data_IF_150679711247
#
_entry.id   IF_150679711247
#
_cell.length_a   1.000
_cell.length_b   1.000
_cell.length_c   1.000
_cell.angle_alpha   90.00
_cell.angle_beta   90.00
_cell.angle_gamma   90.00
#
_symmetry.space_group_name_H-M   'P 1'
#
loop_
_entity.id
_entity.type
_entity.pdbx_description
1 polymer ?
#
# COMPACT_ATOMS: atom_id res chain seq x y z
N UNK A 1 16.12 -7.26 -41.64
CA UNK A 1 16.40 -7.85 -39.94
C UNK A 1 15.08 -7.01 -39.81
N UNK A 2 13.69 -7.78 -39.93
CA UNK A 2 12.16 -7.09 -39.30
C UNK A 2 13.15 -6.76 -37.44
N UNK A 3 12.76 -5.86 -36.66
CA UNK A 3 13.54 -5.20 -35.92
C UNK A 3 11.70 -5.33 -35.07
N UNK A 4 10.55 -6.76 -34.66
CA UNK A 4 9.73 -6.80 -34.01
C UNK A 4 10.06 -5.67 -32.85
N UNK A 5 8.92 -4.77 -32.51
CA UNK A 5 9.20 -3.85 -31.82
C UNK A 5 7.90 -4.19 -30.46
N UNK A 6 8.13 -4.52 -29.25
CA UNK A 6 7.51 -4.99 -28.03
C UNK A 6 6.93 -3.23 -27.54
N UNK A 7 5.96 -3.33 -27.54
CA UNK A 7 5.03 -2.34 -26.96
C UNK A 7 4.36 -2.39 -25.73
N UNK A 8 4.52 -1.37 -24.16
CA UNK A 8 4.05 -2.12 -23.06
C UNK A 8 3.18 -0.43 -22.92
N UNK A 9 1.94 -0.81 -22.63
CA UNK A 9 1.19 0.24 -22.09
C UNK A 9 1.55 0.23 -20.91
N UNK A 10 0.96 2.19 -19.95
CA UNK A 10 1.51 2.18 -18.75
C UNK A 10 1.44 1.35 -17.57
N UNK A 11 -0.08 0.50 -17.67
CA UNK A 11 -0.88 -0.29 -17.09
C UNK A 11 -0.28 -1.70 -16.52
N UNK A 12 0.59 -2.24 -17.96
CA UNK A 12 1.03 -3.31 -17.84
C UNK A 12 3.08 -3.29 -17.42
N UNK A 13 3.41 -1.87 -17.47
CA UNK A 13 4.25 -1.55 -17.10
C UNK A 13 4.28 -1.12 -15.45
N UNK A 14 3.57 -0.39 -14.81
CA UNK A 14 3.28 -0.50 -13.48
C UNK A 14 2.84 -1.79 -12.97
N UNK A 15 2.03 -2.69 -13.49
CA UNK A 15 2.51 -3.86 -13.03
C UNK A 15 3.72 -4.39 -13.18
N UNK A 16 4.48 -4.85 -13.88
CA UNK A 16 5.68 -5.16 -13.74
C UNK A 16 6.61 -4.51 -12.92
N UNK A 17 7.09 -3.72 -12.87
CA UNK A 17 7.38 -2.71 -11.75
C UNK A 17 7.29 -3.18 -10.49
N UNK A 18 5.98 -3.08 -10.00
CA UNK A 18 5.19 -2.97 -8.53
C UNK A 18 5.47 -4.83 -8.23
N UNK A 19 5.58 -5.58 -9.25
CA UNK A 19 5.91 -7.22 -9.01
C UNK A 19 7.50 -7.26 -8.88
N UNK A 20 8.21 -6.55 -9.13
CA UNK A 20 9.53 -6.34 -9.21
C UNK A 20 9.82 -5.81 -7.72
N UNK A 21 9.21 -4.53 -7.51
CA UNK A 21 9.74 -3.95 -6.17
C UNK A 21 8.95 -4.60 -5.11
N UNK A 22 7.77 -5.59 -5.10
CA UNK A 22 7.45 -6.91 -3.91
C UNK A 22 8.61 -7.77 -4.38
N UNK A 23 8.92 -7.88 -4.78
CA UNK A 23 10.51 -9.30 -4.67
C UNK A 23 11.47 -8.51 -4.20
N UNK A 24 11.82 -7.84 -3.94
CA UNK A 24 12.74 -6.59 -3.72
C UNK A 24 12.75 -6.65 -2.79
N UNK A 25 11.85 -6.20 -2.07
CA UNK A 25 11.39 -5.87 -0.79
C UNK A 25 11.28 -7.27 0.31
N UNK A 26 10.94 -8.42 -0.36
CA UNK A 26 10.98 -9.55 0.15
C UNK A 26 12.32 -10.43 -0.09
N UNK A 27 12.95 -9.44 -0.54
CA UNK A 27 14.56 -9.90 -0.50
C UNK A 27 15.39 -9.32 0.32
N UNK A 28 14.80 -8.63 1.01
CA UNK A 28 15.58 -7.37 1.93
C UNK A 28 16.82 -6.66 1.00
N UNK A 29 16.10 -6.34 -0.09
CA UNK A 29 17.84 -5.52 -0.77
C UNK A 29 17.25 -3.99 -0.10
N UNK A 30 18.17 -3.14 -0.94
CA UNK A 30 18.39 -2.18 -0.79
C UNK A 30 17.22 -1.05 -0.84
N UNK A 31 17.17 -0.46 0.38
CA UNK A 31 15.98 0.47 0.64
C UNK A 31 15.49 1.33 -0.35
N UNK A 32 16.90 2.27 -0.65
CA UNK A 32 16.37 3.38 -1.94
C UNK A 32 16.23 2.70 -3.51
N UNK A 33 16.68 1.14 -3.43
CA UNK A 33 15.98 1.14 -4.81
C UNK A 33 14.59 0.50 -4.81
N UNK A 34 14.08 -0.20 -3.60
CA UNK A 34 13.06 -0.63 -3.56
C UNK A 34 11.75 0.57 -3.67
N UNK A 35 12.28 1.86 -3.27
CA UNK A 35 11.52 2.81 -2.73
C UNK A 35 11.22 3.88 -4.49
N UNK A 36 12.73 3.68 -4.97
CA UNK A 36 12.74 4.66 -6.41
C UNK A 36 11.53 3.86 -7.21
N UNK A 37 11.76 2.20 -7.22
CA UNK A 37 10.66 1.75 -8.26
C UNK A 37 9.10 2.11 -7.65
N UNK A 38 8.74 1.82 -6.57
CA UNK A 38 7.95 1.70 -5.45
C UNK A 38 6.92 3.36 -5.89
N UNK A 39 8.53 4.09 -6.02
CA UNK A 39 7.68 5.57 -6.33
C UNK A 39 7.37 5.75 -7.42
N UNK A 40 7.77 5.08 -8.41
CA UNK A 40 7.65 5.64 -9.80
C UNK A 40 6.79 4.77 -10.26
N UNK A 41 6.31 3.79 -9.89
CA UNK A 41 5.07 2.92 -10.00
C UNK A 41 3.52 3.32 -9.36
N UNK A 42 4.02 4.11 -8.17
CA UNK A 42 2.98 4.85 -7.28
C UNK A 42 2.47 6.11 -8.17
N UNK A 43 3.56 6.99 -8.88
CA UNK A 43 3.18 7.93 -9.64
C UNK A 43 2.52 7.64 -11.22
N UNK A 44 3.03 6.57 -11.85
CA UNK A 44 1.88 5.99 -13.03
C UNK A 44 0.59 5.56 -12.33
N UNK A 45 0.47 5.01 -11.26
CA UNK A 45 -0.71 4.24 -11.04
C UNK A 45 -1.64 5.68 -10.32
N UNK A 46 -1.16 7.20 -9.72
CA UNK A 46 -2.44 8.03 -9.29
C UNK A 46 -2.59 8.37 -11.05
N UNK A 47 -1.74 9.09 -11.68
CA UNK A 47 -1.38 9.41 -13.04
C UNK A 47 -3.06 8.51 -13.97
N UNK A 48 -2.82 7.36 -13.72
CA UNK A 48 -3.91 6.20 -14.75
C UNK A 48 -5.18 6.50 -13.62
N UNK A 49 -5.53 7.12 -12.46
CA UNK A 49 -6.87 6.85 -11.81
C UNK A 49 -7.11 8.40 -12.07
N UNK A 50 -6.22 9.46 -12.02
CA UNK A 50 -6.88 10.65 -12.67
C UNK A 50 -7.35 10.97 -13.73
N UNK A 51 -6.74 10.05 -14.94
CA UNK A 51 -7.37 9.74 -16.40
C UNK A 51 -8.85 9.38 -16.38
N UNK A 52 -8.92 8.21 -15.26
CA UNK A 52 -10.45 8.31 -15.15
C UNK A 52 -11.55 8.51 -13.82
N UNK A 53 -10.61 9.79 -13.59
CA UNK A 53 -11.82 10.42 -12.86
C UNK A 53 -12.15 10.24 -11.41
N UNK A 54 -10.55 9.45 -10.74
CA UNK A 54 -10.85 9.16 -9.52
C UNK A 54 -9.21 9.92 -8.87
N UNK A 55 -9.25 9.75 -7.69
CA UNK A 55 -8.04 10.55 -7.13
C UNK A 55 -7.85 9.91 -5.87
N UNK A 56 -6.08 9.59 -5.97
CA UNK A 56 -5.18 8.08 -5.16
C UNK A 56 -5.34 9.21 -3.79
N UNK A 57 -5.00 10.44 -3.71
CA UNK A 57 -5.07 11.10 -2.58
C UNK A 57 -6.34 10.96 -1.39
N UNK A 58 -7.91 11.29 -1.50
CA UNK A 58 -8.71 10.95 -1.25
C UNK A 58 -9.07 9.76 -1.05
N UNK A 59 -8.71 8.88 -2.00
CA UNK A 59 -9.15 7.65 -1.73
C UNK A 59 -8.12 6.89 -0.59
N UNK A 60 -6.67 7.51 -0.70
CA UNK A 60 -6.02 6.92 0.47
C UNK A 60 -6.90 7.41 2.23
N UNK A 61 -6.73 8.64 2.17
CA UNK A 61 -7.91 9.03 3.04
C UNK A 61 -8.95 8.43 3.28
N UNK A 62 -10.08 8.23 2.62
CA UNK A 62 -11.12 7.63 2.58
C UNK A 62 -11.11 6.10 3.06
N UNK A 63 -9.78 5.38 2.51
CA UNK A 63 -9.73 4.45 3.77
C UNK A 63 -9.23 4.61 4.85
N UNK A 64 -8.27 5.41 4.83
CA UNK A 64 -7.67 5.37 6.71
C UNK A 64 -8.68 6.24 7.58
N UNK A 65 -9.76 6.76 7.01
CA UNK A 65 -10.50 7.62 8.41
C UNK A 65 -11.65 6.29 8.18
N UNK A 66 -12.14 5.90 6.68
CA UNK A 66 -13.16 4.68 7.48
C UNK A 66 -12.79 3.83 8.46
N UNK A 67 -11.87 2.94 8.12
CA UNK A 67 -11.46 2.28 9.13
C UNK A 67 -11.15 2.46 10.06
N UNK A 68 -10.49 3.66 10.40
CA UNK A 68 -10.64 4.67 12.01
C UNK A 68 -11.44 4.20 12.62
N UNK A 69 -12.80 5.11 11.94
CA UNK A 69 -14.31 5.29 12.50
C UNK A 69 -14.73 4.15 12.77
N UNK A 70 -15.01 2.69 11.28
CA UNK A 70 -15.53 1.57 12.00
C UNK A 70 -14.65 1.13 13.03
N UNK A 71 -13.36 0.56 12.92
CA UNK A 71 -13.06 -0.03 14.02
C UNK A 71 -12.91 0.71 15.41
N UNK A 72 -13.12 1.92 15.37
CA UNK A 72 -13.76 2.40 16.84
C UNK A 72 -14.90 2.33 17.07
N UNK A 73 -15.85 2.27 16.24
CA UNK A 73 -17.71 1.96 16.47
C UNK A 73 -17.69 0.26 16.77
N UNK A 74 -16.68 -0.47 16.68
CA UNK A 74 -16.80 -2.02 17.10
C UNK A 74 -15.89 -1.93 18.15
N UNK A 75 -15.20 -1.23 18.52
CA UNK A 75 -13.98 -1.48 20.11
C UNK A 75 -12.93 -2.32 19.75
N UNK A 76 -12.97 -2.34 17.89
CA UNK A 76 -11.84 -3.70 18.17
C UNK A 76 -10.42 -2.26 17.93
N UNK A 77 -9.97 -1.05 17.65
CA UNK A 77 -8.96 -0.42 18.19
C UNK A 77 -7.56 -0.84 18.00
N UNK A 78 -6.65 -0.92 17.52
CA UNK A 78 -5.47 -1.26 18.40
C UNK A 78 -4.67 -0.33 19.71
N UNK A 79 -4.06 -1.33 20.10
CA UNK A 79 -3.56 -0.76 21.86
C UNK A 79 -2.97 0.55 21.51
N UNK A 80 -2.55 0.72 20.35
CA UNK A 80 -1.83 2.00 20.49
C UNK A 80 -2.86 3.52 20.43
N UNK A 81 -3.73 3.45 19.36
CA UNK A 81 -4.75 3.97 19.64
C UNK A 81 -5.45 4.30 20.77
N UNK A 82 -5.86 3.23 22.13
CA UNK A 82 -6.50 3.24 23.02
C UNK A 82 -5.60 3.64 24.27
N UNK A 83 -4.02 3.30 24.32
CA UNK A 83 -3.18 3.38 25.45
C UNK A 83 -2.87 5.30 25.60
N UNK A 84 -3.19 6.03 24.41
CA UNK A 84 -3.00 7.43 24.78
C UNK A 84 -4.70 8.23 24.55
N UNK A 85 -4.95 8.96 25.75
CA UNK A 85 -6.32 9.37 26.13
C UNK A 85 -6.50 10.80 24.99
N UNK A 86 -5.32 11.77 25.13
CA UNK A 86 -5.39 12.31 23.67
C UNK A 86 -5.57 12.11 22.15
N UNK A 87 -5.35 10.90 21.64
CA UNK A 87 -5.44 10.30 20.65
C UNK A 87 -6.45 9.78 20.84
N UNK A 88 -7.54 9.11 21.78
CA UNK A 88 -8.62 8.39 21.68
C UNK A 88 -9.54 10.34 21.61
N UNK A 89 -9.31 10.86 22.13
CA UNK A 89 -9.94 11.83 22.24
C UNK A 89 -10.29 12.74 20.96
N UNK A 90 -9.05 12.59 20.57
CA UNK A 90 -9.57 12.81 18.39
C UNK A 90 -10.35 11.49 17.74
N UNK A 91 -9.91 10.64 18.29
CA UNK A 91 -10.77 9.69 17.29
C UNK A 91 -12.20 9.77 17.86
N UNK A 92 -12.51 9.83 18.67
CA UNK A 92 -13.82 10.24 19.25
C UNK A 92 -14.11 11.10 18.30
N UNK A 93 -13.41 12.37 18.17
CA UNK A 93 -14.08 13.67 17.47
C UNK A 93 -14.32 13.57 16.14
N UNK A 94 -13.14 12.57 15.19
CA UNK A 94 -13.56 12.07 13.62
C UNK A 94 -14.97 11.12 13.65
N UNK A 95 -14.44 10.77 14.31
CA UNK A 95 -15.53 9.53 14.47
C UNK A 95 -17.31 10.10 14.79
N UNK A 96 -17.34 11.30 15.85
CA UNK A 96 -18.64 12.05 15.46
C UNK A 96 -18.95 12.61 14.11
N UNK A 97 -17.53 13.59 13.73
CA UNK A 97 -17.70 14.42 12.38
C UNK A 97 -18.25 13.25 11.34
N UNK A 98 -17.68 12.20 11.54
CA UNK A 98 -17.70 11.03 10.41
C UNK A 98 -19.08 10.02 10.82
N UNK A 99 -20.05 10.62 11.68
CA UNK A 99 -21.39 9.62 12.39
C UNK A 99 -22.10 9.04 11.11
N UNK A 100 -22.20 9.40 10.22
CA UNK A 100 -22.38 7.99 8.98
C UNK A 100 -22.39 6.65 9.70
N UNK A 101 -20.49 6.52 9.05
CA UNK A 101 -20.17 5.56 9.81
C UNK A 101 -20.03 4.94 10.78
N UNK A 102 -20.86 3.60 10.61
CA UNK A 102 -21.34 2.75 11.60
C UNK A 102 -19.89 1.71 11.73
N UNK A 103 -20.24 0.39 12.56
CA UNK A 103 -19.58 -0.81 12.95
C UNK A 103 -20.26 -1.59 11.55
N UNK A 104 -20.95 -1.55 11.28
CA UNK A 104 -21.55 -2.44 9.90
C UNK A 104 -21.23 -1.57 8.35
N UNK A 105 -20.92 -0.60 8.36
CA UNK A 105 -20.26 -0.28 6.84
C UNK A 105 -19.36 -0.90 6.09
N UNK A 106 -19.60 -0.19 5.03
CA UNK A 106 -18.51 -0.91 4.15
C UNK A 106 -18.06 0.25 3.40
N UNK A 107 -16.54 0.07 2.98
CA UNK A 107 -15.94 1.09 2.45
C UNK A 107 -16.78 1.68 0.97
N UNK A 108 -17.37 0.77 0.20
CA UNK A 108 -18.07 1.06 -0.89
C UNK A 108 -19.28 2.04 -0.51
N UNK A 109 -19.45 2.18 0.93
CA UNK A 109 -20.58 2.89 0.89
C UNK A 109 -20.18 4.59 1.48
N UNK A 110 -19.44 5.13 1.32
CA UNK A 110 -18.45 6.09 1.36
C UNK A 110 -17.69 6.92 0.29
N UNK A 111 -18.42 7.77 0.17
CA UNK A 111 -17.11 8.59 -0.83
C UNK A 111 -16.27 9.80 0.08
N UNK A 112 -15.07 10.31 -0.65
CA UNK A 112 -14.77 11.09 -0.45
C UNK A 112 -13.55 12.01 -1.14
N UNK A 113 -13.95 13.30 -0.64
CA UNK A 113 -13.11 14.45 -1.55
C UNK A 113 -12.53 15.11 -0.62
N UNK A 114 -11.24 15.68 -1.15
CA UNK A 114 -9.52 16.66 -0.92
C UNK A 114 -9.93 18.04 -0.71
N UNK A 115 -9.34 18.91 -0.09
CA UNK A 115 -9.09 20.08 -0.70
C UNK A 115 -8.05 19.67 -1.54
N UNK A 116 -7.53 21.27 -2.24
CA UNK A 116 -6.15 20.69 -3.12
C UNK A 116 -4.89 21.10 -2.39
N UNK A 117 -5.20 21.66 -0.91
CA UNK A 117 -4.11 22.07 -0.63
C UNK A 117 -3.60 20.57 0.42
N UNK A 118 -4.62 20.06 0.32
CA UNK A 118 -4.78 18.87 1.85
C UNK A 118 -3.65 17.87 0.35
N UNK A 119 -4.47 17.75 -0.96
CA UNK A 119 -3.86 16.88 -1.50
C UNK A 119 -2.29 17.29 -2.36
N UNK A 120 -1.74 18.52 -2.44
CA UNK A 120 -0.37 18.77 -2.06
C UNK A 120 0.19 18.37 -1.52
N UNK A 121 -0.14 18.94 -0.05
CA UNK A 121 0.77 18.01 1.04
C UNK A 121 1.00 16.52 0.85
N UNK A 122 -0.53 15.50 0.83
CA UNK A 122 -0.17 14.46 0.49
C UNK A 122 1.11 13.77 -0.21
N UNK A 123 0.70 14.62 -1.35
CA UNK A 123 1.89 14.62 -2.70
C UNK A 123 3.29 14.63 -2.61
N UNK A 124 2.94 15.77 -1.51
CA UNK A 124 4.65 16.21 -1.02
C UNK A 124 5.76 15.44 -0.18
N UNK A 125 4.41 15.07 1.01
CA UNK A 125 4.73 13.78 2.09
C UNK A 125 5.54 12.15 0.94
N UNK A 126 4.69 12.11 0.29
CA UNK A 126 4.71 10.50 -0.49
C UNK A 126 6.28 11.00 -1.38
N UNK A 127 6.13 11.97 -2.14
CA UNK A 127 7.57 12.19 -2.96
C UNK A 127 8.53 12.55 -2.44
N UNK A 128 8.75 12.72 -1.49
CA UNK A 128 9.71 13.45 -0.05
C UNK A 128 11.10 13.07 -0.68
N UNK A 129 11.03 11.48 -0.45
CA UNK A 129 12.72 10.60 -0.62
C UNK A 129 12.75 10.21 -1.98
N UNK A 130 11.60 10.21 -3.16
CA UNK A 130 11.97 10.22 -4.47
C UNK A 130 12.65 11.57 -5.33
N UNK A 131 11.78 12.09 -4.23
CA UNK A 131 11.96 14.10 -4.96
C UNK A 131 14.01 14.16 -4.00
N UNK A 132 14.05 14.07 -2.90
CA UNK A 132 15.96 13.87 -2.36
C UNK A 132 16.39 13.15 -3.58
N UNK A 133 16.38 11.61 -4.17
CA UNK A 133 16.90 10.85 -4.47
C UNK A 133 17.31 11.61 -6.15
N UNK A 134 16.48 12.01 -6.83
CA UNK A 134 16.08 13.05 -8.18
C UNK A 134 16.50 14.32 -8.12
N UNK A 135 16.90 14.62 -7.42
CA UNK A 135 17.40 16.36 -7.31
C UNK A 135 18.38 16.83 -6.41
N UNK A 136 19.68 15.67 -7.02
CA UNK A 136 21.07 16.19 -6.35
C UNK A 136 21.46 17.12 -6.85
N UNK A 137 20.88 17.82 -8.27
CA UNK A 137 21.12 19.15 -8.65
C UNK A 137 21.13 20.38 -7.78
N UNK A 138 20.34 20.38 -7.00
CA UNK A 138 19.86 20.91 -6.03
C UNK A 138 20.10 21.13 -4.41
N UNK A 139 20.22 19.79 -4.30
CA UNK A 139 20.66 19.52 -2.92
C UNK A 139 22.11 18.66 -3.20
N UNK A 140 23.21 19.24 -3.26
CA UNK A 140 23.97 17.57 -3.56
C UNK A 140 24.77 17.21 -1.99
N UNK A 141 24.70 18.08 -1.02
CA UNK A 141 25.21 17.89 -0.13
C UNK A 141 23.87 17.36 1.06
N UNK A 142 22.57 17.38 0.41
CA UNK A 142 21.42 16.90 1.48
C UNK A 142 21.55 15.52 2.27
N UNK A 143 21.09 15.04 3.35
CA UNK A 143 21.17 13.36 4.11
C UNK A 143 19.33 13.38 3.82
N UNK A 144 19.28 12.55 3.69
CA UNK A 144 17.90 11.27 4.15
C UNK A 144 17.91 10.01 5.30
N UNK A 145 17.14 10.54 6.08
CA UNK A 145 17.20 9.76 7.34
C UNK A 145 16.56 8.31 6.59
N UNK A 146 17.28 7.31 6.50
CA UNK A 146 16.50 5.69 6.09
C UNK A 146 14.97 5.66 6.90
N UNK A 147 15.09 5.52 8.05
CA UNK A 147 13.75 5.69 9.00
C UNK A 147 13.16 6.18 8.42
N UNK A 148 12.70 6.90 8.03
CA UNK A 148 11.88 7.87 7.43
C UNK A 148 10.94 7.31 6.34
N UNK A 149 11.77 6.31 5.88
CA UNK A 149 11.44 6.04 4.29
C UNK A 149 10.51 4.48 4.28
N UNK A 150 9.14 4.41 4.44
CA UNK A 150 8.55 3.11 4.67
C UNK A 150 7.63 2.87 3.27
N UNK A 151 8.92 2.44 2.86
CA UNK A 151 8.47 1.75 1.96
C UNK A 151 7.59 0.01 1.59
N UNK A 152 6.94 -0.05 2.85
CA UNK A 152 5.54 -1.32 3.35
C UNK A 152 4.90 -0.21 2.76
N UNK A 153 4.18 0.58 3.39
CA UNK A 153 3.35 1.45 3.30
C UNK A 153 3.11 2.02 1.93
N UNK A 154 4.14 2.38 1.15
CA UNK A 154 4.41 2.71 -0.32
C UNK A 154 3.83 1.81 -1.05
N UNK A 155 4.54 0.58 -0.76
CA UNK A 155 3.59 -0.35 -1.75
C UNK A 155 2.22 -0.86 -1.45
N UNK A 156 1.92 -1.16 -0.05
CA UNK A 156 0.43 -1.40 -0.04
C UNK A 156 -0.66 -0.53 -0.40
N UNK A 157 -0.48 1.12 -0.43
CA UNK A 157 -0.73 1.81 -1.45
C UNK A 157 -0.58 1.71 -2.62
N UNK A 158 0.75 1.76 -3.25
CA UNK A 158 0.63 0.59 -4.70
C UNK A 158 -0.17 -0.15 -5.40
N UNK A 159 -0.53 -1.52 -4.33
CA UNK A 159 -1.35 -2.59 -4.38
C UNK A 159 -2.56 -2.21 -4.37
N UNK A 160 -3.36 -1.02 -3.28
CA UNK A 160 -4.59 -0.36 -3.40
C UNK A 160 -4.48 0.32 -4.74
N UNK A 161 -4.11 1.43 -5.51
CA UNK A 161 -3.76 2.01 -5.98
C UNK A 161 -4.22 1.26 -7.65
N UNK A 162 -3.74 0.04 -7.92
CA UNK A 162 -3.93 -0.83 -8.44
C UNK A 162 -5.10 -1.67 -9.16
N UNK A 163 -5.36 -2.22 -7.43
CA UNK A 163 -6.75 -2.68 -7.12
C UNK A 163 -7.67 -2.18 -8.23
N UNK A 164 -7.44 -1.11 -7.75
CA UNK A 164 -8.97 -0.24 -8.11
C UNK A 164 -9.27 0.10 -9.64
N UNK A 165 -8.20 0.13 -10.48
CA UNK A 165 -8.31 0.73 -11.68
C UNK A 165 -7.22 -0.79 -12.97
N UNK A 166 -6.95 -1.81 -12.29
CA UNK A 166 -6.49 -3.39 -12.88
C UNK A 166 -7.57 -3.73 -13.30
N UNK A 167 -8.02 -4.97 -14.33
CA UNK A 167 -8.95 -5.35 -14.40
C UNK A 167 -8.46 -7.04 -14.28
N UNK A 168 -7.24 -7.28 -13.45
CA UNK A 168 -6.47 -8.40 -13.28
C UNK A 168 -5.93 -8.12 -11.78
N UNK A 169 -5.47 -9.25 -11.48
CA UNK A 169 -4.68 -9.65 -10.34
C UNK A 169 -3.56 -8.68 -10.74
N UNK A 170 -2.76 -8.88 -9.59
CA UNK A 170 -0.83 -8.26 -9.28
C UNK A 170 0.07 -9.81 -9.29
N UNK A 171 -1.07 -11.14 -9.83
CA UNK A 171 -0.21 -12.21 -9.73
C UNK A 171 0.19 -12.61 -8.51
N UNK A 172 1.12 -13.80 -8.50
CA UNK A 172 1.72 -14.49 -7.10
C UNK A 172 2.11 -12.99 -6.14
N UNK A 173 3.06 -12.01 -6.21
CA UNK A 173 3.42 -11.33 -5.59
C UNK A 173 2.43 -10.05 -5.11
N UNK A 174 1.71 -10.14 -5.50
CA UNK A 174 0.10 -9.09 -5.12
C UNK A 174 -0.07 -10.45 -3.56
N UNK A 175 -0.93 -11.86 -4.25
CA UNK A 175 -1.45 -12.42 -3.43
C UNK A 175 -0.50 -12.35 -1.85
N UNK A 176 1.01 -12.85 -2.17
CA UNK A 176 1.79 -12.89 -0.96
C UNK A 176 1.86 -11.42 -0.15
N UNK A 177 2.37 -10.61 -0.90
CA UNK A 177 2.15 -8.90 -0.31
C UNK A 177 1.09 -8.92 0.69
N UNK A 178 -0.38 -9.30 -0.09
CA UNK A 178 -1.66 -8.91 0.76
C UNK A 178 -1.83 -9.70 2.03
N UNK A 179 -1.04 -11.48 1.95
CA UNK A 179 -1.30 -12.42 2.85
C UNK A 179 -0.17 -11.57 4.23
N UNK A 180 1.13 -11.37 3.36
CA UNK A 180 1.90 -10.86 4.50
C UNK A 180 1.45 -9.96 4.92
N UNK A 181 0.93 -8.28 5.00
CA UNK A 181 0.32 -7.66 5.03
C UNK A 181 -1.00 -7.98 6.16
N UNK A 182 -1.71 -8.94 6.11
CA UNK A 182 -3.02 -9.50 6.92
C UNK A 182 -2.01 -10.44 7.41
N UNK A 183 -1.24 -10.86 7.65
CA UNK A 183 -0.51 -11.81 8.74
C UNK A 183 0.12 -11.02 9.93
N UNK A 184 0.68 -10.13 9.29
CA UNK A 184 1.25 -8.47 10.56
C UNK A 184 0.30 -7.77 11.05
N UNK A 185 -0.65 -7.40 10.20
CA UNK A 185 -2.06 -6.93 10.95
C UNK A 185 -2.77 -7.88 11.63
N UNK A 186 -2.48 -7.41 13.44
CA UNK A 186 -3.74 -7.96 14.25
C UNK A 186 -5.19 -8.33 14.19
N UNK A 187 -5.65 -6.76 13.74
CA UNK A 187 -7.07 -6.29 13.23
C UNK A 187 -7.72 -7.31 11.93
N UNK A 188 -6.59 -7.75 11.29
CA UNK A 188 -7.36 -8.59 9.65
C UNK A 188 -8.05 -9.91 10.87
N UNK A 189 -9.51 -9.97 10.10
CA UNK A 189 -10.11 -10.82 10.41
C UNK A 189 -10.26 -11.94 9.49
N UNK A 190 -10.43 -12.80 9.24
CA UNK A 190 -10.83 -14.09 8.42
C UNK A 190 -12.10 -13.87 7.71
N UNK A 191 -12.23 -14.46 6.45
CA UNK A 191 -13.91 -14.31 5.98
C UNK A 191 -13.93 -15.70 5.64
N UNK A 192 -13.22 -16.94 6.03
CA UNK A 192 -13.51 -18.40 5.41
C UNK A 192 -12.70 -19.09 4.34
N UNK A 193 -12.44 -17.76 3.72
CA UNK A 193 -11.40 -18.44 2.35
C UNK A 193 -9.86 -18.81 2.06
N UNK A 194 -9.84 -19.37 0.78
CA UNK A 194 -8.53 -19.89 0.98
C UNK A 194 -7.33 -19.36 1.14
N UNK A 195 -7.47 -17.64 1.04
CA UNK A 195 -6.58 -16.54 1.13
C UNK A 195 -6.30 -16.38 3.36
N UNK A 196 -7.36 -16.91 3.39
CA UNK A 196 -7.57 -16.86 5.19
C UNK A 196 -6.45 -17.89 5.61
N UNK A 197 -6.45 -19.04 5.10
CA UNK A 197 -5.69 -20.14 4.79
C UNK A 197 -4.03 -19.91 4.91
N UNK A 198 -3.52 -19.35 3.66
CA UNK A 198 -2.85 -18.80 3.74
C UNK A 198 -2.29 -17.49 4.62
N UNK A 199 -3.00 -16.46 5.04
CA UNK A 199 -2.59 -15.81 6.52
C UNK A 199 -2.66 -16.17 7.80
N UNK A 200 -2.77 -17.54 7.94
CA UNK A 200 -3.32 -18.17 9.21
C UNK A 200 -1.94 -19.00 9.38
N UNK A 201 -1.40 -20.00 8.07
CA UNK A 201 -0.19 -20.45 7.66
C UNK A 201 0.74 -19.31 7.45
N UNK A 202 0.64 -18.21 7.59
CA UNK A 202 2.00 -17.46 7.91
C UNK A 202 2.13 -16.90 8.84
N UNK A 203 1.21 -16.84 9.64
CA UNK A 203 1.01 -16.22 11.09
C UNK A 203 1.98 -17.53 12.23
N UNK A 204 1.89 -18.76 11.62
CA UNK A 204 2.62 -19.91 12.37
C UNK A 204 4.16 -19.85 12.27
N UNK A 205 4.42 -18.61 11.24
CA UNK A 205 5.98 -18.23 11.10
C UNK A 205 6.29 -17.04 11.59
N UNK A 206 7.67 -17.01 12.40
CA UNK A 206 7.95 -15.74 13.41
C UNK A 206 8.31 -14.69 12.57
N UNK A 207 8.30 -13.19 12.97
CA UNK A 207 7.87 -12.69 11.98
C UNK A 207 9.01 -12.14 11.31
N UNK A 208 10.04 -12.00 11.87
CA UNK A 208 11.17 -11.88 11.05
C UNK A 208 11.87 -13.01 10.14
N UNK A 209 11.01 -14.11 10.07
CA UNK A 209 11.39 -15.11 8.86
C UNK A 209 10.02 -15.05 7.44
N UNK A 210 9.43 -13.97 7.78
CA UNK A 210 8.19 -13.63 7.27
C UNK A 210 8.50 -13.08 5.57
N UNK A 211 9.55 -12.10 5.59
CA UNK A 211 9.45 -11.90 4.04
C UNK A 211 10.63 -13.01 3.39
N UNK A 212 11.43 -13.50 4.17
CA UNK A 212 11.89 -14.83 3.40
C UNK A 212 11.55 -15.56 2.97
N UNK A 213 10.20 -16.24 4.08
CA UNK A 213 9.00 -17.22 3.22
C UNK A 213 8.25 -16.34 2.10
N UNK A 214 7.94 -15.50 1.85
CA UNK A 214 7.12 -14.89 1.03
C UNK A 214 7.84 -14.66 -0.47
N UNK A 215 9.14 -14.54 -0.07
CA UNK A 215 10.32 -14.50 -1.18
C UNK A 215 10.22 -16.08 -1.98
N UNK A 216 10.27 -16.68 -1.14
CA UNK A 216 10.05 -18.02 -1.71
C UNK A 216 9.39 -18.71 -2.03
N UNK A 217 8.08 -18.49 -1.44
CA UNK A 217 6.93 -18.98 -1.93
C UNK A 217 6.71 -18.37 -3.41
N UNK A 218 6.81 -17.07 -3.40
CA UNK A 218 6.75 -16.23 -4.75
C UNK A 218 7.75 -17.23 -6.04
N UNK A 219 8.74 -17.13 -6.04
CA UNK A 219 9.87 -18.26 -6.71
C UNK A 219 8.92 -19.77 -7.25
N UNK A 220 8.58 -20.27 -5.69
CA UNK A 220 7.73 -21.78 -6.37
C UNK A 220 6.88 -21.22 -7.24
N UNK A 221 5.99 -21.16 -6.78
CA UNK A 221 4.33 -20.11 -7.38
C UNK A 221 5.03 -19.65 -9.07
N UNK A 222 6.32 -19.07 -8.97
CA UNK A 222 6.32 -18.76 -10.21
C UNK A 222 6.60 -19.52 -11.06
N UNK A 223 7.48 -20.44 -10.45
CA UNK A 223 8.54 -21.70 -10.95
C UNK A 223 7.58 -23.09 -12.38
N UNK A 224 6.03 -22.77 -10.99
CA UNK A 224 5.21 -23.19 -11.97
C UNK A 224 4.46 -23.17 -12.65
N UNK A 225 4.31 -21.75 -13.35
CA UNK A 225 3.67 -21.20 -14.01
C UNK A 225 4.19 -21.18 -15.46
N UNK A 226 5.54 -21.44 -15.79
CA UNK A 226 6.56 -21.68 -16.99
C UNK A 226 6.61 -23.26 -17.36
#
# INVERSE_FOLDING_TARGET
>A
MSTASLHVTKLAAAKRQLQSAIRLFFLEEDELAIHTIASAVYGLLKDLKRDRGQSEAADSYRTTFFYLVRDFRRGTLPAHFTSDPSTMAEVERIADQLSPITADSKLSDVQATIPSDLEKRYWNEINRAANFLKHADRDTSGTLQLEEVDNNLLLLKCCSAYRDIAPDDLGNEGWAFEAFTAANNPSHQATGSTFDSLVASMRRVPREHRLELCYKVIIELNARRE
#
